data_IF_922896692087
#
_entry.id   IF_922896692087
#
_cell.length_a   1.000
_cell.length_b   1.000
_cell.length_c   1.000
_cell.angle_alpha   90.00
_cell.angle_beta   90.00
_cell.angle_gamma   90.00
#
_symmetry.space_group_name_H-M   'P 1'
#
loop_
_entity.id
_entity.type
_entity.pdbx_description
1 polymer ?
#
# COMPACT_ATOMS: atom_id res chain seq x y z
N UNK A 1 21.68 -29.15 -4.56
CA UNK A 1 22.63 -28.17 -4.72
C UNK A 1 22.55 -27.97 -6.27
N UNK A 2 22.32 -27.05 -6.72
CA UNK A 2 22.73 -26.38 -8.40
C UNK A 2 23.64 -25.36 -8.18
N UNK A 3 23.43 -24.56 -9.64
CA UNK A 3 23.85 -23.38 -9.97
C UNK A 3 23.13 -22.85 -11.07
N UNK A 4 23.75 -20.88 -11.03
CA UNK A 4 23.07 -20.60 -12.03
C UNK A 4 24.08 -20.55 -13.73
N UNK A 5 23.22 -20.72 -14.48
CA UNK A 5 24.10 -21.52 -15.56
C UNK A 5 23.77 -19.92 -16.75
N UNK A 6 22.59 -19.14 -16.79
CA UNK A 6 22.69 -17.94 -17.28
C UNK A 6 21.91 -17.19 -17.00
N UNK A 7 22.02 -15.62 -16.93
CA UNK A 7 20.95 -14.61 -16.53
C UNK A 7 20.73 -13.76 -17.72
N UNK A 8 19.52 -13.12 -17.58
CA UNK A 8 19.24 -12.78 -19.03
C UNK A 8 18.12 -11.21 -18.45
N UNK A 9 18.59 -10.25 -18.86
CA UNK A 9 17.87 -9.20 -18.60
C UNK A 9 16.68 -9.11 -20.05
N UNK A 10 15.48 -8.44 -19.21
CA UNK A 10 14.35 -8.94 -19.68
C UNK A 10 13.94 -7.32 -19.43
N UNK A 11 12.48 -6.63 -19.89
CA UNK A 11 12.08 -5.40 -19.47
C UNK A 11 12.33 -5.09 -18.43
N UNK A 12 11.57 -5.64 -17.39
CA UNK A 12 11.54 -5.60 -16.07
C UNK A 12 12.21 -5.98 -14.90
N UNK A 13 12.37 -7.67 -15.42
CA UNK A 13 12.94 -8.70 -14.89
C UNK A 13 14.06 -9.47 -15.20
N UNK A 14 14.87 -10.06 -14.50
CA UNK A 14 16.24 -10.87 -15.51
C UNK A 14 15.36 -12.04 -14.85
N UNK A 15 16.00 -12.84 -16.13
CA UNK A 15 15.23 -14.09 -16.27
C UNK A 15 17.13 -15.21 -15.95
N UNK A 16 16.68 -15.70 -14.67
CA UNK A 16 18.21 -16.65 -14.38
C UNK A 16 17.68 -18.10 -14.61
N UNK A 17 18.46 -18.52 -15.05
CA UNK A 17 18.51 -19.90 -15.75
C UNK A 17 19.27 -20.50 -14.55
N UNK A 18 18.12 -22.20 -13.91
CA UNK A 18 18.98 -22.51 -13.11
C UNK A 18 19.43 -24.39 -13.51
N UNK A 19 20.74 -25.02 -12.82
CA UNK A 19 20.68 -26.27 -13.09
C UNK A 19 20.50 -27.20 -11.92
N UNK A 20 20.16 -28.31 -11.83
CA UNK A 20 20.11 -28.75 -10.36
C UNK A 20 18.65 -28.56 -9.42
N UNK A 21 18.18 -27.83 -10.43
CA UNK A 21 16.77 -27.53 -9.04
C UNK A 21 15.47 -28.04 -9.91
N UNK A 22 14.25 -27.98 -9.56
CA UNK A 22 12.88 -28.45 -9.89
C UNK A 22 12.62 -27.19 -10.85
N UNK A 23 12.47 -26.02 -10.73
CA UNK A 23 12.46 -25.08 -11.38
C UNK A 23 13.65 -24.70 -11.83
N UNK A 24 13.57 -24.68 -13.67
CA UNK A 24 15.11 -24.56 -14.74
C UNK A 24 15.11 -23.03 -14.50
N UNK A 25 13.71 -22.06 -15.03
CA UNK A 25 13.91 -20.69 -14.52
C UNK A 25 13.26 -20.13 -13.51
N UNK A 26 13.47 -18.93 -13.17
CA UNK A 26 13.66 -18.05 -12.25
C UNK A 26 13.13 -16.57 -12.74
N UNK A 27 12.34 -15.61 -12.55
CA UNK A 27 12.32 -14.43 -12.57
C UNK A 27 12.28 -13.36 -11.53
N UNK A 28 13.31 -12.56 -11.52
CA UNK A 28 13.84 -11.66 -10.32
C UNK A 28 14.11 -10.48 -10.56
N UNK A 29 14.12 -9.59 -9.67
CA UNK A 29 13.82 -8.05 -10.06
C UNK A 29 15.80 -8.14 -9.88
N UNK A 30 16.54 -6.52 -10.47
CA UNK A 30 17.77 -6.44 -10.25
C UNK A 30 17.94 -5.97 -8.83
N UNK A 31 16.86 -5.83 -8.18
CA UNK A 31 17.90 -5.43 -7.03
C UNK A 31 17.98 -6.69 -5.95
N UNK A 32 17.17 -7.57 -6.60
CA UNK A 32 17.64 -9.08 -5.96
C UNK A 32 19.00 -9.94 -6.69
N UNK A 33 18.85 -9.50 -7.94
CA UNK A 33 20.17 -9.98 -8.40
C UNK A 33 21.18 -9.22 -7.88
N UNK A 34 21.51 -8.32 -7.49
CA UNK A 34 22.21 -7.25 -6.81
C UNK A 34 23.04 -7.10 -5.63
N UNK A 35 21.88 -7.66 -4.80
CA UNK A 35 21.47 -8.01 -3.58
C UNK A 35 22.79 -9.07 -3.09
N UNK A 36 22.42 -10.39 -3.83
CA UNK A 36 22.78 -11.35 -3.73
C UNK A 36 23.68 -12.08 -4.34
N UNK A 37 24.79 -10.61 -5.14
CA UNK A 37 25.75 -10.84 -6.20
C UNK A 37 25.42 -11.41 -6.93
N UNK A 38 24.35 -11.96 -7.63
CA UNK A 38 23.93 -13.65 -8.45
C UNK A 38 24.81 -13.23 -9.63
N UNK A 39 25.90 -14.20 -9.91
CA UNK A 39 26.18 -14.13 -11.49
C UNK A 39 26.33 -15.59 -11.97
N UNK A 40 26.65 -16.25 -13.31
CA UNK A 40 26.69 -17.18 -14.07
C UNK A 40 27.89 -17.69 -13.08
N UNK A 41 27.51 -19.17 -12.96
CA UNK A 41 28.56 -20.48 -12.52
C UNK A 41 27.85 -20.19 -10.96
N UNK A 42 27.51 -19.12 -10.00
CA UNK A 42 27.42 -19.05 -8.87
C UNK A 42 26.38 -20.43 -8.39
N UNK A 43 27.00 -21.49 -7.61
CA UNK A 43 26.37 -22.46 -6.39
C UNK A 43 25.38 -21.87 -5.62
N UNK A 44 24.46 -22.69 -5.93
CA UNK A 44 22.92 -22.38 -4.70
C UNK A 44 22.48 -23.61 -4.43
N UNK A 45 22.13 -23.61 -2.95
CA UNK A 45 22.02 -24.56 -2.26
C UNK A 45 20.07 -24.73 -1.90
N UNK A 46 18.66 -25.41 -1.95
CA UNK A 46 17.70 -24.63 -1.73
C UNK A 46 16.96 -23.81 -0.50
N UNK A 47 18.22 -23.50 0.06
CA UNK A 47 17.99 -22.78 1.49
C UNK A 47 18.13 -21.56 0.77
N UNK A 48 19.59 -20.76 -0.26
CA UNK A 48 19.81 -19.74 -0.63
C UNK A 48 18.70 -19.59 -1.77
N UNK A 49 18.02 -20.65 -2.40
CA UNK A 49 17.14 -20.53 -3.45
C UNK A 49 15.80 -19.88 -3.03
N UNK A 50 15.45 -20.21 -1.90
CA UNK A 50 13.82 -19.98 -1.26
C UNK A 50 14.45 -18.51 -0.23
N UNK A 51 15.63 -18.13 0.15
CA UNK A 51 16.01 -16.80 0.31
C UNK A 51 15.59 -15.93 -0.78
N UNK A 52 16.35 -16.03 -2.22
CA UNK A 52 16.89 -15.35 -2.70
C UNK A 52 14.93 -14.87 -3.48
N UNK A 53 13.88 -15.69 -3.59
CA UNK A 53 12.59 -15.57 -3.91
C UNK A 53 12.05 -15.00 -2.35
N UNK A 54 12.31 -15.49 -1.48
CA UNK A 54 11.97 -14.39 -0.63
C UNK A 54 11.83 -13.17 -0.36
N UNK A 55 12.84 -12.44 -0.47
CA UNK A 55 13.53 -11.64 -0.74
C UNK A 55 13.24 -10.46 -1.96
N UNK A 56 12.98 -11.34 -3.16
CA UNK A 56 12.36 -10.83 -4.45
C UNK A 56 10.88 -10.66 -4.64
N UNK A 57 10.07 -11.13 -3.53
CA UNK A 57 8.68 -11.12 -3.25
C UNK A 57 8.72 -9.81 -2.55
N UNK A 58 9.82 -9.09 -1.65
CA UNK A 58 9.66 -7.84 -0.82
C UNK A 58 9.78 -6.96 -2.06
N UNK A 59 10.89 -7.20 -2.63
CA UNK A 59 11.92 -6.07 -3.66
C UNK A 59 10.72 -5.97 -4.45
N UNK A 60 9.93 -7.10 -5.33
CA UNK A 60 9.18 -6.23 -6.37
C UNK A 60 7.82 -6.02 -5.89
N UNK A 61 7.42 -6.41 -4.11
CA UNK A 61 6.36 -5.88 -3.66
C UNK A 61 6.80 -4.32 -3.36
N UNK A 62 7.86 -3.63 -2.66
CA UNK A 62 8.23 -2.21 -2.28
C UNK A 62 8.69 -1.83 -3.88
N UNK A 63 8.29 -2.37 -4.60
CA UNK A 63 8.77 -1.35 -6.31
C UNK A 63 6.96 -0.75 -6.77
N UNK A 64 6.48 -1.92 -6.92
CA UNK A 64 4.62 -2.03 -6.95
C UNK A 64 3.83 -0.84 -5.92
N UNK A 65 4.62 -1.17 -4.99
CA UNK A 65 4.13 -0.27 -3.40
C UNK A 65 4.22 1.29 -3.85
N UNK A 66 5.53 1.40 -4.05
CA UNK A 66 6.19 3.03 -4.20
C UNK A 66 5.46 3.60 -5.60
N UNK A 67 5.12 2.64 -6.69
CA UNK A 67 4.56 3.08 -8.18
C UNK A 67 2.68 3.43 -7.52
N UNK A 68 2.26 2.85 -6.99
CA UNK A 68 0.85 2.95 -6.38
C UNK A 68 0.90 4.02 -5.84
N UNK A 69 1.94 4.49 -4.82
CA UNK A 69 1.64 5.36 -3.74
C UNK A 69 1.90 6.93 -4.26
N UNK A 70 2.31 6.91 -5.72
CA UNK A 70 3.02 7.84 -5.92
C UNK A 70 2.01 8.51 -6.93
N UNK A 71 0.67 8.25 -7.22
CA UNK A 71 -0.53 8.72 -7.90
C UNK A 71 -1.30 9.47 -6.88
N UNK A 72 -1.63 9.09 -5.44
CA UNK A 72 -2.15 9.95 -4.57
C UNK A 72 -2.00 8.94 -2.70
N UNK A 73 -2.22 9.42 -1.97
CA UNK A 73 -1.78 9.10 -0.62
C UNK A 73 -3.08 7.64 -0.76
N UNK A 74 -2.56 6.54 -0.04
CA UNK A 74 -3.26 5.18 -0.01
C UNK A 74 -3.00 4.67 1.17
N UNK A 75 -4.04 4.19 2.12
CA UNK A 75 -3.98 3.56 2.99
C UNK A 75 -3.08 2.29 3.17
N UNK A 76 -3.03 1.68 4.50
CA UNK A 76 -1.93 0.84 4.21
C UNK A 76 -2.82 -1.18 4.11
N UNK A 77 -4.09 -1.05 4.19
CA UNK A 77 -5.05 -1.79 3.63
C UNK A 77 -5.42 -1.82 2.14
N UNK A 78 -5.69 -0.83 1.54
CA UNK A 78 -5.21 -0.51 0.06
C UNK A 78 -3.80 -0.65 -0.97
N UNK A 79 -2.66 -0.50 -0.09
CA UNK A 79 -1.67 -1.29 -0.74
C UNK A 79 -1.44 -2.51 -0.46
N UNK A 80 -1.99 -3.15 0.84
CA UNK A 80 -2.02 -4.29 0.86
C UNK A 80 -2.95 -5.57 0.08
N UNK A 81 -4.06 -4.81 -0.76
CA UNK A 81 -4.64 -5.24 -1.80
C UNK A 81 -3.93 -5.20 -2.65
N UNK A 82 -3.80 -4.19 -3.08
CA UNK A 82 -2.86 -3.91 -4.55
C UNK A 82 -1.86 -4.57 -4.92
N UNK A 83 -1.26 -4.80 -3.67
CA UNK A 83 0.18 -5.78 -3.96
C UNK A 83 -0.34 -7.67 -3.97
N UNK A 84 -1.11 -7.85 -3.38
CA UNK A 84 -2.21 -9.30 -3.85
C UNK A 84 -2.76 -9.34 -4.83
N UNK A 85 -3.24 -8.14 -5.39
CA UNK A 85 -3.91 -8.24 -6.98
C UNK A 85 -2.57 -8.21 -7.85
N UNK A 86 -1.23 -8.05 -7.73
CA UNK A 86 0.00 -7.95 -8.54
C UNK A 86 0.60 -8.98 -8.46
N UNK A 87 0.53 -10.20 -7.83
CA UNK A 87 1.42 -11.33 -7.75
C UNK A 87 2.53 -11.49 -6.79
N UNK A 88 1.70 -10.85 -5.52
CA UNK A 88 2.50 -10.99 -4.52
C UNK A 88 1.78 -11.50 -3.31
N UNK A 89 1.93 -12.54 -2.98
CA UNK A 89 1.25 -13.91 -2.78
C UNK A 89 1.63 -13.71 -0.85
N UNK A 90 2.95 -13.83 -1.32
CA UNK A 90 3.76 -13.92 0.46
C UNK A 90 3.15 -12.94 1.45
N UNK A 91 2.70 -13.04 2.07
CA UNK A 91 1.70 -12.47 3.46
C UNK A 91 3.14 -12.07 4.22
N UNK A 92 4.00 -12.43 4.60
CA UNK A 92 5.18 -12.24 5.61
C UNK A 92 5.75 -10.81 4.63
N UNK A 93 5.87 -11.01 3.52
CA UNK A 93 6.71 -9.96 2.45
C UNK A 93 5.94 -8.38 2.24
N UNK A 94 4.75 -8.67 2.02
CA UNK A 94 3.72 -7.79 1.95
C UNK A 94 3.66 -7.36 3.08
N UNK A 95 3.63 -7.67 4.43
CA UNK A 95 3.82 -7.31 6.00
C UNK A 95 5.37 -6.33 6.24
N UNK A 96 6.34 -7.10 5.94
CA UNK A 96 7.60 -6.16 5.22
C UNK A 96 7.79 -5.17 4.81
N UNK A 97 6.81 -4.89 3.50
CA UNK A 97 6.70 -3.79 2.76
C UNK A 97 5.92 -2.74 3.46
N UNK A 98 5.01 -3.13 4.03
CA UNK A 98 4.55 -1.90 4.92
C UNK A 98 4.81 -1.86 6.03
N UNK A 99 5.50 -2.44 6.36
CA UNK A 99 7.10 -1.62 7.70
C UNK A 99 7.37 -1.17 6.85
N UNK A 100 8.58 -1.15 6.39
CA UNK A 100 9.35 -0.10 5.63
C UNK A 100 8.90 1.05 5.05
N UNK A 101 7.47 1.36 4.54
CA UNK A 101 6.85 2.38 3.72
C UNK A 101 6.38 3.67 4.78
N UNK A 102 5.87 2.32 6.08
CA UNK A 102 5.35 3.30 7.17
C UNK A 102 6.35 3.96 7.73
N UNK A 103 7.97 3.34 8.39
CA UNK A 103 9.12 3.84 8.74
C UNK A 103 9.57 4.73 7.85
N UNK A 104 9.07 5.38 6.90
CA UNK A 104 9.73 6.24 6.00
C UNK A 104 8.36 6.86 5.95
N UNK A 105 7.20 7.39 6.29
CA UNK A 105 6.03 7.84 6.50
C UNK A 105 5.21 8.04 5.14
N UNK A 106 5.94 6.96 4.55
CA UNK A 106 5.02 7.08 3.08
C UNK A 106 3.50 5.91 3.00
N UNK A 107 3.74 5.23 3.76
CA UNK A 107 2.17 4.90 4.39
C UNK A 107 1.93 5.69 5.38
N UNK A 108 0.37 5.62 6.18
CA UNK A 108 0.49 6.75 7.36
C UNK A 108 -1.12 6.77 7.11
N UNK A 109 -1.56 6.01 8.00
CA UNK A 109 -2.88 5.50 8.37
C UNK A 109 -3.43 6.68 9.18
N UNK A 110 -3.00 7.18 9.78
CA UNK A 110 -3.51 8.64 10.64
C UNK A 110 -3.06 9.84 9.83
N UNK A 111 -2.12 9.97 9.58
CA UNK A 111 -2.58 11.23 8.01
C UNK A 111 -3.32 10.98 6.93
N UNK A 112 -3.63 9.81 6.78
CA UNK A 112 -4.54 9.94 5.85
C UNK A 112 -6.22 10.14 6.12
N UNK A 113 -6.16 9.29 7.95
CA UNK A 113 -7.78 9.50 8.21
C UNK A 113 -7.48 11.62 8.54
N UNK A 114 -6.89 12.09 8.92
CA UNK A 114 -6.71 13.27 9.50
C UNK A 114 -7.46 14.29 8.12
N UNK A 115 -6.40 13.69 6.79
CA UNK A 115 -6.47 14.79 6.04
C UNK A 115 -7.57 14.90 5.22
N UNK A 116 -8.52 13.23 5.43
CA UNK A 116 -9.71 13.28 4.74
C UNK A 116 -10.80 13.81 5.84
N UNK A 117 -10.49 13.81 6.93
CA UNK A 117 -11.27 14.26 7.89
C UNK A 117 -11.59 16.12 7.35
N UNK A 118 -10.65 16.35 7.46
CA UNK A 118 -10.60 17.95 7.02
C UNK A 118 -11.15 18.35 5.79
N UNK A 119 -10.76 17.25 4.85
CA UNK A 119 -11.78 17.75 3.62
C UNK A 119 -13.23 17.36 3.68
N UNK A 120 -13.51 16.85 4.03
CA UNK A 120 -14.77 16.68 4.27
C UNK A 120 -15.36 17.28 5.44
N UNK A 121 -15.28 17.90 6.49
CA UNK A 121 -15.10 19.52 6.88
C UNK A 121 -15.30 20.32 6.45
N UNK A 122 -13.94 21.27 5.30
CA UNK A 122 -13.88 22.01 4.46
C UNK A 122 -15.20 22.23 3.24
N UNK A 123 -15.28 21.10 2.43
CA UNK A 123 -16.53 20.71 2.02
C UNK A 123 -18.11 21.04 2.29
N UNK A 124 -17.95 20.73 3.61
CA UNK A 124 -19.47 20.63 4.86
C UNK A 124 -20.15 19.38 3.96
N UNK A 125 -19.79 18.43 3.52
CA UNK A 125 -20.53 17.77 3.16
C UNK A 125 -20.89 16.12 3.58
N UNK A 126 -20.08 15.78 4.80
CA UNK A 126 -20.37 14.71 5.77
C UNK A 126 -20.23 15.02 6.82
N UNK A 127 -21.08 14.07 8.20
CA UNK A 127 -21.31 14.42 8.89
C UNK A 127 -20.04 13.57 9.82
N UNK A 128 -19.63 13.55 11.42
CA UNK A 128 -18.84 11.95 12.01
C UNK A 128 -19.35 10.79 11.73
N UNK A 129 -20.26 10.55 11.76
CA UNK A 129 -20.68 8.77 11.27
C UNK A 129 -20.12 8.17 10.15
N UNK A 130 -20.72 9.81 9.48
CA UNK A 130 -20.71 8.62 7.40
C UNK A 130 -18.57 8.98 7.21
N UNK A 131 -18.63 9.99 7.80
CA UNK A 131 -16.69 9.97 7.51
C UNK A 131 -16.11 9.14 7.89
N UNK A 132 -16.64 8.22 9.57
CA UNK A 132 -15.90 6.84 10.06
C UNK A 132 -16.36 6.17 9.14
N UNK A 133 -17.56 5.83 8.59
CA UNK A 133 -18.31 4.56 7.51
C UNK A 133 -17.39 4.63 6.41
N UNK A 134 -16.84 5.59 6.04
CA UNK A 134 -16.09 5.97 4.84
C UNK A 134 -14.69 5.46 5.46
N UNK A 135 -14.24 5.98 6.40
CA UNK A 135 -13.05 5.42 6.38
C UNK A 135 -12.59 4.39 7.15
N UNK A 136 -13.76 3.29 7.58
CA UNK A 136 -13.48 2.21 7.91
C UNK A 136 -13.57 1.37 6.46
N UNK A 137 -14.49 2.11 5.66
CA UNK A 137 -14.32 1.28 4.04
C UNK A 137 -13.03 1.38 3.65
N UNK A 138 -12.21 1.82 3.82
CA UNK A 138 -11.12 2.09 3.50
C UNK A 138 -9.80 1.47 3.93
N UNK A 139 -10.78 0.80 4.97
CA UNK A 139 -9.67 -0.15 6.09
C UNK A 139 -8.81 0.12 6.97
N UNK A 140 -9.13 1.78 7.27
CA UNK A 140 -8.48 2.30 8.53
C UNK A 140 -8.82 1.37 10.15
N UNK A 141 -8.10 1.17 11.02
CA UNK A 141 -8.90 0.57 12.28
C UNK A 141 -9.35 1.78 12.88
N UNK A 142 -10.53 1.26 13.38
CA UNK A 142 -11.46 2.00 14.17
C UNK A 142 -10.94 3.47 15.40
N UNK A 143 -9.46 2.74 16.28
CA UNK A 143 -8.70 3.48 17.30
C UNK A 143 -8.35 4.89 16.43
N UNK A 144 -7.31 4.29 14.96
CA UNK A 144 -7.21 5.69 14.73
C UNK A 144 -8.43 6.77 13.90
N UNK A 145 -9.70 6.12 13.79
CA UNK A 145 -10.31 6.85 13.30
C UNK A 145 -10.79 7.70 14.41
N UNK A 146 -11.17 6.97 15.14
CA UNK A 146 -11.40 7.93 16.81
C UNK A 146 -10.78 9.55 17.19
N UNK A 147 -9.25 8.83 16.90
CA UNK A 147 -8.44 9.60 17.72
C UNK A 147 -8.43 10.47 16.52
N UNK A 148 -8.58 10.79 15.68
CA UNK A 148 -8.62 11.63 14.42
C UNK A 148 -9.94 12.76 14.07
N UNK A 149 -10.70 12.21 14.48
CA UNK A 149 -12.14 12.65 14.46
C UNK A 149 -12.12 13.51 16.21
N UNK A 150 -11.40 13.02 17.01
CA UNK A 150 -11.48 13.59 18.62
C UNK A 150 -10.67 14.52 18.32
N UNK A 151 -9.63 14.82 17.68
CA UNK A 151 -8.47 15.85 17.49
C UNK A 151 -9.02 17.08 16.64
N UNK A 152 -9.89 16.51 15.36
CA UNK A 152 -9.74 17.22 14.13
C UNK A 152 -11.21 17.92 14.58
N UNK A 153 -12.51 16.81 14.44
CA UNK A 153 -13.66 16.80 14.72
C UNK A 153 -14.24 17.79 16.30
N UNK A 154 -14.11 18.74 16.39
CA UNK A 154 -14.66 19.02 17.53
C UNK A 154 -16.03 19.79 17.16
N UNK A 155 -17.08 19.81 18.70
CA UNK A 155 -17.79 20.49 18.60
C UNK A 155 -18.42 21.55 17.76
N UNK A 156 -17.30 22.52 17.69
CA UNK A 156 -17.82 24.06 16.99
C UNK A 156 -17.60 23.72 15.40
N UNK A 157 -16.62 22.75 14.94
CA UNK A 157 -16.33 22.18 14.00
C UNK A 157 -17.89 21.46 13.46
N UNK A 158 -18.75 20.74 14.32
CA UNK A 158 -19.88 20.12 14.00
C UNK A 158 -20.71 20.86 13.94
N UNK A 159 -21.10 21.72 14.64
CA UNK A 159 -21.95 23.30 14.25
C UNK A 159 -21.85 23.84 12.69
N UNK A 160 -20.02 23.93 12.82
CA UNK A 160 -20.01 24.46 10.97
C UNK A 160 -21.05 23.72 10.04
N UNK A 161 -20.72 22.21 10.11
CA UNK A 161 -20.73 21.78 9.13
C UNK A 161 -22.22 21.59 9.09
N UNK A 162 -22.89 21.22 10.44
CA UNK A 162 -24.78 20.88 10.20
C UNK A 162 -24.72 22.39 9.16
N UNK A 163 -24.62 23.71 9.98
CA UNK A 163 -25.13 24.63 9.21
C UNK A 163 -24.89 24.67 7.66
N UNK A 164 -23.93 24.10 7.35
CA UNK A 164 -23.42 24.68 5.77
C UNK A 164 -24.10 23.56 5.08
N UNK A 165 -24.67 22.55 5.78
CA UNK A 165 -25.78 21.17 5.11
C UNK A 165 -27.49 21.23 5.59
N UNK A 166 -27.49 22.50 6.60
CA UNK A 166 -28.73 23.13 6.69
C UNK A 166 -28.78 23.95 5.25
N UNK A 167 -27.97 25.03 4.92
CA UNK A 167 -28.43 25.50 3.69
C UNK A 167 -28.14 25.18 2.70
N UNK A 168 -27.58 23.67 2.02
CA UNK A 168 -27.78 23.18 1.03
C UNK A 168 -28.86 23.44 1.06
N UNK A 169 -29.72 22.26 1.99
CA UNK A 169 -31.02 21.43 1.81
C UNK A 169 -32.19 22.74 1.72
N UNK A 170 -31.64 24.10 2.37
CA UNK A 170 -32.60 25.12 2.52
C UNK A 170 -32.86 25.67 0.75
N UNK A 171 -31.14 25.79 0.31
CA UNK A 171 -31.41 25.85 -1.25
C UNK A 171 -31.57 24.86 -1.94
N UNK A 172 -31.57 23.85 -1.47
CA UNK A 172 -32.38 22.94 -2.72
C UNK A 172 -33.99 22.66 -2.58
N UNK A 173 -34.30 23.29 -1.35
CA UNK A 173 -36.06 23.41 -1.62
C UNK A 173 -36.20 24.68 -2.24
N UNK A 174 -35.63 25.74 -2.10
CA UNK A 174 -35.88 27.11 -2.48
C UNK A 174 -35.55 27.11 -3.90
N UNK A 175 -35.20 26.44 -4.89
CA UNK A 175 -35.09 25.97 -6.53
C UNK A 175 -36.13 25.04 -6.91
N UNK A 176 -37.53 24.30 -6.24
CA UNK A 176 -38.27 23.50 -6.30
C UNK A 176 -39.53 24.76 -6.36
N UNK A 177 -39.72 25.48 -5.24
CA UNK A 177 -40.78 26.55 -5.22
C UNK A 177 -40.78 27.41 -6.51
#
# INVERSE_FOLDING_TARGET
>A
MGKITAIKKLKRLYRVDLSGFDEEKIYLSEDTIVHFFLNVDKELDDADLEEIQSYDQFAQGKSLALYYISFKMRTSSEVRKYLSEHEIDNTDQIDEVINVLTKNNLINDKAYAENFIEGKISMGSAGPYQIKQKLITKGINSLIIDQALSNIYNEEKQIDVAYKLAEKTSRTYGQRL
#
